data_IF_774583391532
#
_entry.id   IF_774583391532
#
_cell.length_a   1.000
_cell.length_b   1.000
_cell.length_c   1.000
_cell.angle_alpha   90.00
_cell.angle_beta   90.00
_cell.angle_gamma   90.00
#
_symmetry.space_group_name_H-M   'P 1'
#
loop_
_entity.id
_entity.type
_entity.pdbx_description
1 polymer ?
#
# COMPACT_ATOMS: atom_id res chain seq x y z
N UNK A 1 -21.29 -5.65 -2.21
CA UNK A 1 -20.16 -4.82 -2.33
C UNK A 1 -19.84 -5.42 -3.91
N UNK A 2 -20.58 -4.71 -5.01
CA UNK A 2 -19.62 -4.87 -6.59
C UNK A 2 -18.68 -5.20 -6.66
N UNK A 3 -17.56 -6.17 -7.52
CA UNK A 3 -16.19 -6.01 -7.85
C UNK A 3 -15.99 -5.69 -9.52
N UNK A 4 -15.09 -5.21 -9.59
CA UNK A 4 -14.96 -5.25 -10.71
C UNK A 4 -13.71 -4.67 -11.23
N UNK A 5 -12.85 -4.92 -12.40
CA UNK A 5 -11.71 -4.65 -12.86
C UNK A 5 -11.82 -3.76 -14.13
N UNK A 6 -10.55 -3.08 -14.39
CA UNK A 6 -10.32 -2.41 -15.83
C UNK A 6 -9.15 -2.93 -15.76
N UNK A 7 -8.42 -3.56 -17.03
CA UNK A 7 -8.93 -3.85 -18.12
C UNK A 7 -9.88 -4.56 -17.84
N UNK A 8 -11.01 -4.95 -18.24
CA UNK A 8 -12.22 -6.56 -17.83
C UNK A 8 -11.56 -7.63 -18.23
N UNK A 9 -10.49 -7.48 -19.35
CA UNK A 9 -10.09 -9.16 -19.72
C UNK A 9 -8.36 -9.07 -19.22
N UNK A 10 -7.78 -8.49 -18.04
CA UNK A 10 -6.88 -8.59 -17.47
C UNK A 10 -6.82 -9.77 -17.01
N UNK A 11 -5.36 -10.57 -17.46
CA UNK A 11 -5.34 -11.88 -17.47
C UNK A 11 -5.65 -12.51 -16.23
N UNK A 12 -4.86 -11.88 -14.78
CA UNK A 12 -4.59 -12.49 -13.77
C UNK A 12 -5.96 -11.85 -12.58
N UNK A 13 -7.09 -11.71 -13.63
CA UNK A 13 -8.41 -11.48 -13.00
C UNK A 13 -8.94 -12.30 -11.94
N UNK A 14 -9.17 -13.37 -12.26
CA UNK A 14 -9.96 -14.29 -12.05
C UNK A 14 -9.30 -15.19 -11.00
N UNK A 15 -7.94 -14.96 -10.60
CA UNK A 15 -7.21 -15.28 -10.18
C UNK A 15 -7.12 -14.05 -8.50
N UNK A 16 -7.12 -12.58 -9.17
CA UNK A 16 -7.39 -11.67 -7.89
C UNK A 16 -8.80 -11.46 -7.24
N UNK A 17 -9.96 -11.74 -8.28
CA UNK A 17 -11.07 -11.66 -7.89
C UNK A 17 -11.80 -12.34 -6.88
N UNK A 18 -11.40 -13.29 -6.37
CA UNK A 18 -11.37 -13.72 -5.14
C UNK A 18 -10.57 -13.21 -3.50
N UNK A 19 -9.34 -13.11 -3.92
CA UNK A 19 -8.75 -12.89 -2.94
C UNK A 19 -9.11 -11.50 -2.98
N UNK A 20 -9.72 -10.83 -3.90
CA UNK A 20 -10.44 -9.16 -3.13
C UNK A 20 -11.53 -8.92 -3.12
N UNK A 21 -12.16 -9.98 -3.05
CA UNK A 21 -13.73 -10.63 -2.44
C UNK A 21 -13.41 -10.96 -0.95
N UNK A 22 -12.37 -11.69 -0.70
CA UNK A 22 -12.26 -12.49 0.78
C UNK A 22 -11.75 -10.98 1.51
N UNK A 23 -10.37 -10.25 1.03
CA UNK A 23 -9.92 -9.12 1.47
C UNK A 23 -11.12 -7.93 1.73
N UNK A 24 -12.27 -7.99 1.29
CA UNK A 24 -13.00 -6.75 1.51
C UNK A 24 -13.89 -7.76 2.44
N UNK A 25 -14.43 -9.04 2.52
CA UNK A 25 -15.35 -9.06 3.19
C UNK A 25 -14.97 -9.28 4.64
N UNK A 26 -13.37 -9.73 4.72
CA UNK A 26 -12.74 -9.44 6.33
C UNK A 26 -12.25 -8.16 6.66
N UNK A 27 -12.98 -6.97 5.66
CA UNK A 27 -12.21 -5.56 6.44
C UNK A 27 -14.08 -5.21 6.22
N UNK A 28 -14.81 -5.20 6.26
CA UNK A 28 -16.58 -5.45 6.15
C UNK A 28 -16.68 -4.33 5.26
N UNK A 29 -16.20 -3.96 3.56
CA UNK A 29 -15.97 -2.87 3.04
C UNK A 29 -17.33 -2.82 2.78
N UNK A 30 -18.30 -3.91 2.20
CA UNK A 30 -19.68 -3.54 1.79
C UNK A 30 -20.74 -2.45 2.85
N UNK A 31 -20.29 -2.50 4.07
CA UNK A 31 -20.96 -1.82 4.97
C UNK A 31 -20.57 -0.24 4.73
N UNK A 32 -19.60 0.19 3.93
CA UNK A 32 -18.74 1.72 3.35
C UNK A 32 -19.32 1.43 1.66
N UNK A 33 -19.02 0.88 0.92
CA UNK A 33 -19.48 0.74 -0.55
C UNK A 33 -20.09 -0.42 -1.31
N UNK A 34 -20.99 0.46 -2.27
CA UNK A 34 -21.57 -0.35 -2.98
C UNK A 34 -20.75 -1.39 -3.86
N UNK A 35 -20.00 -0.59 -4.34
CA UNK A 35 -18.95 -0.86 -5.32
C UNK A 35 -17.29 -0.74 -5.43
N UNK A 36 -16.42 -1.40 -5.50
CA UNK A 36 -14.75 -1.40 -5.72
C UNK A 36 -14.28 -1.86 -6.81
N UNK A 37 -13.72 -1.11 -7.78
CA UNK A 37 -13.27 -1.08 -9.12
C UNK A 37 -11.82 -1.26 -9.11
N UNK A 38 -10.98 -2.43 -9.49
CA UNK A 38 -9.74 -1.97 -9.21
C UNK A 38 -9.15 -1.80 -10.80
N UNK A 39 -8.74 -0.36 -10.76
CA UNK A 39 -7.52 -0.16 -12.14
C UNK A 39 -6.26 -0.17 -12.15
N UNK A 40 -6.39 -1.19 -12.90
CA UNK A 40 -4.72 -1.70 -13.36
C UNK A 40 -4.10 -1.29 -15.11
N UNK A 41 -3.05 0.07 -14.21
CA UNK A 41 -2.87 0.73 -15.46
C UNK A 41 -1.09 0.48 -15.56
N UNK A 42 -0.48 0.53 -16.96
CA UNK A 42 0.68 0.51 -17.02
C UNK A 42 1.23 1.85 -16.13
N UNK A 43 1.29 2.37 -15.33
CA UNK A 43 1.82 3.64 -14.50
C UNK A 43 3.13 3.30 -14.13
N UNK A 44 3.73 4.69 -14.40
CA UNK A 44 5.16 4.81 -14.20
C UNK A 44 5.76 3.74 -13.08
N UNK A 45 6.86 3.58 -12.81
CA UNK A 45 7.24 2.39 -11.85
C UNK A 45 7.66 2.95 -10.45
N UNK A 46 7.54 4.57 -10.50
CA UNK A 46 7.52 5.39 -9.35
C UNK A 46 6.00 6.12 -8.64
N UNK A 47 4.87 5.60 -9.24
CA UNK A 47 3.55 5.67 -9.07
C UNK A 47 2.66 4.77 -8.22
N UNK A 48 3.08 4.96 -6.40
CA UNK A 48 2.34 4.75 -5.54
C UNK A 48 1.20 3.95 -6.42
N UNK A 49 0.17 3.20 -5.66
CA UNK A 49 -1.10 3.09 -5.97
C UNK A 49 -2.00 3.96 -5.17
N UNK A 50 -2.94 4.92 -6.02
CA UNK A 50 -3.81 5.74 -5.21
C UNK A 50 -5.30 5.09 -4.97
N UNK A 51 -6.39 5.95 -4.25
CA UNK A 51 -7.78 5.61 -3.59
C UNK A 51 -8.13 6.83 -4.64
N UNK A 52 -9.35 6.62 -5.24
CA UNK A 52 -10.62 7.41 -5.37
C UNK A 52 -11.61 7.12 -4.93
N UNK A 53 -13.02 8.30 -4.72
CA UNK A 53 -14.13 8.36 -4.05
C UNK A 53 -14.78 9.01 -4.96
N UNK A 54 -15.04 8.57 -6.30
CA UNK A 54 -16.08 9.19 -7.11
C UNK A 54 -17.14 9.61 -6.54
N UNK A 55 -18.12 9.53 -5.92
CA UNK A 55 -19.07 9.46 -5.04
C UNK A 55 -20.10 8.12 -5.59
N UNK A 56 -21.52 8.32 -4.79
CA UNK A 56 -22.14 7.38 -5.13
C UNK A 56 -22.00 6.04 -3.81
N UNK A 57 -20.76 5.79 -3.00
CA UNK A 57 -20.93 4.67 -2.49
C UNK A 57 -19.69 3.48 -3.26
N UNK A 58 -18.54 4.52 -4.52
CA UNK A 58 -18.15 3.56 -5.03
C UNK A 58 -16.73 4.12 -4.54
N UNK A 59 -15.43 3.08 -4.96
CA UNK A 59 -14.59 3.37 -4.68
C UNK A 59 -13.86 2.69 -5.45
N UNK A 60 -12.67 3.14 -5.92
CA UNK A 60 -11.41 3.07 -7.00
C UNK A 60 -9.97 2.55 -6.75
N UNK A 61 -9.62 1.91 -6.29
CA UNK A 61 -7.75 1.51 -6.38
C UNK A 61 -7.41 1.11 -7.83
N UNK A 62 -7.00 2.39 -7.78
CA UNK A 62 -5.87 2.49 -9.00
C UNK A 62 -3.93 1.68 -8.56
N UNK A 63 -3.81 0.91 -9.43
CA UNK A 63 -2.93 -0.37 -8.98
C UNK A 63 -1.49 -0.58 -9.97
N UNK A 64 -0.60 -0.30 -10.59
CA UNK A 64 0.12 -1.36 -11.19
C UNK A 64 0.08 -2.66 -11.25
N UNK A 65 -0.05 -3.53 -12.23
CA UNK A 65 -0.22 -4.91 -12.26
C UNK A 65 0.83 -6.00 -11.42
N UNK A 66 2.15 -5.24 -11.74
CA UNK A 66 3.16 -5.96 -10.71
C UNK A 66 2.96 -6.11 -9.24
N UNK A 67 2.25 -5.40 -8.73
CA UNK A 67 2.04 -5.73 -7.31
C UNK A 67 1.17 -6.64 -6.98
N UNK A 68 0.62 -7.06 -7.60
CA UNK A 68 -0.02 -8.77 -7.73
C UNK A 68 0.67 -9.75 -8.02
N UNK A 69 2.03 -9.71 -8.27
CA UNK A 69 3.04 -10.51 -9.03
C UNK A 69 4.34 -10.69 -7.46
N UNK A 70 5.23 -12.02 -7.89
CA UNK A 70 6.41 -12.35 -6.79
C UNK A 70 7.66 -11.02 -6.92
N UNK A 71 7.18 -10.50 -5.53
CA UNK A 71 8.65 -9.67 -5.56
C UNK A 71 9.59 -10.24 -5.42
N UNK A 72 11.00 -10.30 -6.24
CA UNK A 72 12.48 -11.20 -6.05
C UNK A 72 12.86 -10.62 -4.54
N UNK A 73 13.30 -11.82 -3.67
CA UNK A 73 14.19 -11.53 -2.94
C UNK A 73 14.78 -10.86 -3.63
N UNK A 74 15.41 -9.65 -3.21
CA UNK A 74 16.95 -8.63 -3.99
C UNK A 74 18.04 -9.44 -4.33
N UNK A 75 17.89 -9.65 -5.47
CA UNK A 75 19.33 -9.72 -6.87
C UNK A 75 19.53 -8.18 -6.63
N UNK A 76 20.67 -7.32 -5.92
CA UNK A 76 20.82 -6.08 -6.55
C UNK A 76 21.49 -6.17 -7.71
N UNK A 77 20.34 -5.64 -9.22
CA UNK A 77 20.89 -5.50 -10.28
C UNK A 77 21.29 -3.72 -10.16
N UNK A 78 22.46 -3.21 -10.05
CA UNK A 78 22.85 -2.23 -10.16
C UNK A 78 23.01 -2.34 -11.63
N UNK A 79 22.23 -1.21 -12.63
CA UNK A 79 22.71 -0.81 -13.76
C UNK A 79 21.74 0.35 -13.97
N UNK A 80 22.35 1.83 -14.78
CA UNK A 80 22.10 3.20 -14.88
C UNK A 80 20.92 2.98 -15.47
N UNK A 81 20.73 4.13 -15.24
CA UNK A 81 18.97 5.19 -15.87
C UNK A 81 19.72 4.92 -17.62
N UNK A 82 18.59 3.77 -18.39
CA UNK A 82 18.36 3.89 -19.40
C UNK A 82 17.81 5.48 -19.78
N UNK A 83 18.17 6.15 -21.17
CA UNK A 83 17.67 7.31 -21.42
C UNK A 83 16.24 7.14 -21.70
N UNK A 84 15.44 8.46 -21.45
CA UNK A 84 14.04 8.69 -21.80
C UNK A 84 13.05 8.66 -23.30
N UNK A 85 13.76 7.79 -23.89
CA UNK A 85 13.63 7.92 -25.25
C UNK A 85 14.22 6.70 -25.73
N UNK A 86 14.26 5.76 -25.36
CA UNK A 86 14.68 4.51 -25.54
C UNK A 86 14.04 3.74 -24.67
N UNK A 87 12.99 2.76 -25.89
CA UNK A 87 11.97 2.02 -25.61
C UNK A 87 12.86 0.73 -24.88
N UNK A 88 11.67 0.62 -23.50
CA UNK A 88 12.11 -0.60 -23.04
C UNK A 88 12.46 -1.84 -23.24
N UNK A 89 13.57 -2.60 -23.47
CA UNK A 89 13.76 -3.40 -24.23
C UNK A 89 12.50 -4.81 -23.93
N UNK A 90 11.57 -5.47 -24.43
CA UNK A 90 11.02 -6.45 -24.36
C UNK A 90 11.93 -7.57 -23.18
N UNK A 91 11.25 -7.15 -21.78
CA UNK A 91 11.73 -7.66 -20.88
C UNK A 91 11.20 -9.29 -21.37
N UNK A 92 12.76 -10.44 -20.98
CA UNK A 92 12.29 -11.81 -21.25
C UNK A 92 10.60 -11.95 -20.85
N UNK A 93 10.26 -13.22 -21.56
CA UNK A 93 8.66 -13.58 -21.35
C UNK A 93 8.82 -14.74 -20.01
N UNK A 94 9.82 -15.30 -19.49
CA UNK A 94 10.61 -16.23 -18.44
C UNK A 94 10.59 -15.83 -17.16
N UNK A 95 10.92 -14.59 -16.71
CA UNK A 95 11.09 -13.93 -15.58
C UNK A 95 10.31 -14.35 -14.65
N UNK A 96 10.58 -15.32 -13.69
CA UNK A 96 9.87 -15.67 -12.37
C UNK A 96 9.43 -15.06 -11.36
N UNK A 97 10.22 -13.64 -11.47
CA UNK A 97 9.04 -12.44 -10.98
C UNK A 97 7.68 -11.64 -11.67
N UNK A 98 7.65 -12.56 -12.91
CA UNK A 98 6.50 -12.40 -13.65
C UNK A 98 5.17 -13.47 -12.94
N UNK A 99 5.34 -14.13 -12.58
CA UNK A 99 4.35 -15.15 -11.67
C UNK A 99 3.65 -14.37 -10.80
N UNK A 100 2.43 -14.66 -10.82
CA UNK A 100 1.04 -14.23 -10.36
C UNK A 100 1.54 -14.58 -8.60
N UNK A 101 1.22 -13.60 -7.65
CA UNK A 101 1.60 -14.56 -6.08
C UNK A 101 0.43 -14.21 -5.41
N UNK A 102 -0.25 -15.40 -5.89
CA UNK A 102 -1.48 -14.94 -4.56
C UNK A 102 -1.07 -14.45 -2.86
N UNK A 103 -0.35 -14.59 -2.17
CA UNK A 103 0.15 -14.11 -1.21
C UNK A 103 0.68 -12.58 -1.12
N UNK A 104 1.29 -12.30 -2.48
CA UNK A 104 1.63 -11.23 -2.67
C UNK A 104 0.12 -9.98 -2.69
N UNK A 105 -0.35 -10.64 -3.87
CA UNK A 105 -1.55 -9.78 -4.03
C UNK A 105 -2.70 -10.02 -2.47
N UNK A 106 -2.68 -10.76 -2.16
CA UNK A 106 -3.77 -10.72 -0.89
C UNK A 106 -2.87 -9.95 0.45
N UNK A 107 -1.30 -9.38 0.43
CA UNK A 107 -1.02 -8.39 1.65
C UNK A 107 -1.15 -7.32 1.02
N UNK A 108 -0.71 -6.84 -0.28
CA UNK A 108 -1.38 -5.59 -1.18
C UNK A 108 -2.84 -5.27 -1.26
N UNK A 109 -3.46 -6.24 -1.31
CA UNK A 109 -5.08 -6.12 -0.80
C UNK A 109 -5.76 -5.74 0.16
N UNK A 110 -5.21 -6.66 1.43
CA UNK A 110 -5.57 -6.42 2.46
C UNK A 110 -5.11 -5.13 3.27
N UNK A 111 -3.73 -4.31 2.62
CA UNK A 111 -2.89 -3.24 3.40
C UNK A 111 -4.53 -1.75 2.25
N UNK A 112 -4.22 -2.01 1.30
CA UNK A 112 -4.84 -0.92 0.51
C UNK A 112 -6.51 -0.66 0.81
N UNK A 113 -7.31 -2.07 0.85
CA UNK A 113 -8.74 -1.72 1.11
C UNK A 113 -8.59 -1.47 2.81
N UNK A 114 -7.72 -2.02 3.95
CA UNK A 114 -7.41 -1.06 4.92
C UNK A 114 -7.97 0.36 5.23
N UNK A 115 -7.18 0.21 4.18
CA UNK A 115 -6.35 2.24 3.72
C UNK A 115 -7.51 3.06 3.37
N UNK A 116 -8.52 2.18 2.21
CA UNK A 116 -9.43 2.71 1.52
C UNK A 116 -10.87 2.83 3.14
N UNK A 117 -10.92 1.47 4.00
CA UNK A 117 -11.80 1.77 4.85
C UNK A 117 -11.66 3.13 5.85
N UNK A 118 -10.36 3.06 6.44
CA UNK A 118 -9.74 4.29 7.19
C UNK A 118 -10.22 5.62 6.49
N UNK A 119 -10.11 5.73 5.50
CA UNK A 119 -10.40 6.92 4.58
C UNK A 119 -12.33 7.29 4.19
N UNK A 120 -13.06 6.37 4.39
CA UNK A 120 -14.16 6.01 4.72
C UNK A 120 -14.65 6.41 5.82
N UNK A 121 -13.89 6.15 6.89
CA UNK A 121 -14.23 5.96 8.53
C UNK A 121 -13.80 7.70 9.33
N UNK A 122 -13.10 8.19 8.37
CA UNK A 122 -12.46 9.60 8.48
C UNK A 122 -11.36 9.41 9.64
N UNK A 123 -11.28 8.00 9.82
CA UNK A 123 -9.76 7.64 10.46
C UNK A 123 -8.44 8.79 9.84
N UNK A 124 -8.73 8.46 8.58
CA UNK A 124 -7.49 9.77 7.95
C UNK A 124 -8.15 10.76 7.22
N UNK A 125 -8.13 11.71 7.41
CA UNK A 125 -8.66 12.91 6.68
C UNK A 125 -7.78 13.83 5.69
N UNK A 126 -7.30 13.13 4.51
CA UNK A 126 -5.80 13.93 3.84
C UNK A 126 -5.75 15.43 3.71
N UNK A 127 -7.41 16.17 4.03
CA UNK A 127 -7.00 17.33 3.53
C UNK A 127 -7.29 18.49 4.92
N UNK A 128 -6.51 17.65 6.22
CA UNK A 128 -6.36 18.30 7.46
C UNK A 128 -4.93 17.92 7.47
N UNK A 129 -4.23 17.05 6.80
CA UNK A 129 -2.98 16.93 6.61
C UNK A 129 -2.02 18.13 6.16
N UNK A 130 -1.03 18.83 6.76
CA UNK A 130 -0.17 19.33 6.60
C UNK A 130 0.41 19.04 5.45
N UNK A 131 1.02 19.85 4.64
CA UNK A 131 2.16 19.48 3.11
C UNK A 131 3.13 18.91 3.57
N UNK A 132 3.66 19.96 4.62
CA UNK A 132 5.40 19.35 5.13
C UNK A 132 5.39 17.91 5.71
N UNK A 133 4.14 17.49 6.29
CA UNK A 133 4.33 16.18 7.00
C UNK A 133 3.40 14.92 6.21
N UNK A 134 3.35 15.35 5.12
CA UNK A 134 2.24 14.51 3.99
C UNK A 134 3.56 12.77 4.07
N UNK A 135 4.55 13.08 3.52
CA UNK A 135 5.23 12.10 3.73
C UNK A 135 5.39 11.33 5.23
N UNK A 136 6.07 11.74 6.07
CA UNK A 136 6.46 11.29 7.05
C UNK A 136 4.82 10.76 7.66
N UNK A 137 3.17 11.30 7.35
CA UNK A 137 1.91 10.70 7.92
C UNK A 137 1.46 9.14 7.36
N UNK A 138 2.29 9.07 5.84
CA UNK A 138 1.89 8.16 5.17
C UNK A 138 2.92 6.99 5.35
N UNK A 139 3.49 7.27 5.66
CA UNK A 139 4.65 6.25 6.36
C UNK A 139 4.05 5.76 7.80
N UNK A 140 4.12 6.69 8.70
CA UNK A 140 3.46 6.08 9.62
C UNK A 140 2.32 5.35 10.30
N UNK A 141 1.06 6.06 8.73
CA UNK A 141 -0.03 5.22 8.25
C UNK A 141 -0.03 3.86 7.78
N UNK A 142 0.96 3.70 7.11
CA UNK A 142 1.37 2.22 6.45
C UNK A 142 1.89 1.58 7.57
N UNK A 143 2.78 2.16 8.33
CA UNK A 143 3.34 1.42 9.68
C UNK A 143 1.55 0.71 10.28
N UNK A 144 0.77 1.56 10.69
CA UNK A 144 -0.12 0.91 11.89
C UNK A 144 -0.85 0.41 10.79
N UNK A 145 -1.26 0.41 9.40
CA UNK A 145 -2.19 -0.40 8.80
C UNK A 145 -1.73 -1.80 8.97
N UNK A 146 -0.36 -2.23 8.40
CA UNK A 146 0.21 -3.69 8.76
C UNK A 146 0.40 -4.08 10.36
N UNK A 147 0.14 -3.37 11.28
CA UNK A 147 0.19 -3.65 12.43
C UNK A 147 -1.42 -3.94 13.22
N UNK A 148 -2.37 -3.33 12.49
CA UNK A 148 -3.88 -3.70 12.89
C UNK A 148 -3.44 -4.77 11.91
N UNK A 149 -3.38 -5.15 10.60
CA UNK A 149 -3.45 -6.36 10.03
C UNK A 149 -2.85 -7.58 10.80
N UNK A 150 -1.63 -7.43 10.92
CA UNK A 150 -1.45 -8.71 12.08
C UNK A 150 -2.14 -8.93 13.52
N UNK A 151 -2.05 -7.38 13.79
CA UNK A 151 -2.73 -8.32 15.30
C UNK A 151 -4.41 -8.68 14.93
N UNK A 152 -4.81 -8.68 13.70
CA UNK A 152 -5.83 -9.39 13.46
C UNK A 152 -5.72 -10.57 12.55
N UNK A 153 -4.56 -11.01 12.96
CA UNK A 153 -4.31 -12.00 11.71
C UNK A 153 -4.39 -12.31 9.95
N UNK A 154 -4.75 -11.04 9.97
CA UNK A 154 -5.20 -10.44 8.32
C UNK A 154 -3.70 -10.62 7.21
N UNK A 155 -3.67 -11.04 6.36
CA UNK A 155 -2.70 -10.41 5.57
C UNK A 155 -2.17 -9.15 5.67
N UNK A 156 -0.84 -8.55 5.61
CA UNK A 156 -0.46 -7.97 5.67
C UNK A 156 1.46 -8.16 5.87
N UNK A 157 1.84 -6.99 5.00
CA UNK A 157 3.67 -6.17 4.95
C UNK A 157 4.10 -7.32 6.45
N UNK A 158 5.02 -7.97 6.41
CA UNK A 158 5.66 -8.55 7.66
C UNK A 158 6.67 -6.86 8.22
N UNK A 159 6.61 -7.27 9.69
CA UNK A 159 7.41 -6.52 10.11
C UNK A 159 8.72 -5.95 9.90
N UNK A 160 9.35 -7.12 8.93
CA UNK A 160 10.78 -6.59 8.70
C UNK A 160 10.81 -5.90 7.35
N UNK A 161 9.71 -6.08 6.30
CA UNK A 161 9.63 -5.40 5.37
C UNK A 161 9.48 -3.98 5.96
N UNK A 162 8.21 -4.02 6.20
CA UNK A 162 7.85 -2.38 6.98
C UNK A 162 8.94 -1.71 7.50
N UNK A 163 9.79 -2.47 8.64
CA UNK A 163 11.13 -1.60 9.34
C UNK A 163 11.90 -1.32 8.07
N UNK A 164 12.44 -1.46 7.16
CA UNK A 164 12.83 -1.97 6.10
C UNK A 164 12.48 0.08 5.10
N UNK A 165 11.59 -0.35 5.00
CA UNK A 165 11.02 0.94 4.13
C UNK A 165 10.54 1.98 5.09
N UNK A 166 10.28 1.95 6.27
CA UNK A 166 10.10 3.25 7.25
C UNK A 166 11.62 3.79 7.37
N UNK A 167 12.71 2.61 7.53
CA UNK A 167 14.36 3.23 7.28
C UNK A 167 14.52 4.19 6.57
N UNK A 168 13.99 3.48 4.80
CA UNK A 168 14.54 4.29 3.77
C UNK A 168 14.12 5.81 3.58
N UNK A 169 12.64 5.47 4.16
CA UNK A 169 12.15 7.05 4.34
C UNK A 169 12.65 7.92 5.43
N UNK A 170 12.89 7.72 6.49
CA UNK A 170 13.41 8.68 7.08
C UNK A 170 15.12 8.48 7.99
N UNK A 171 15.66 7.82 7.27
CA UNK A 171 17.36 7.41 7.53
C UNK A 171 18.29 8.74 6.60
N UNK A 172 18.24 9.56 6.96
CA UNK A 172 18.80 10.88 6.42
C UNK A 172 20.64 9.75 7.09
N UNK A 173 21.90 9.92 6.18
CA UNK A 173 22.92 9.50 6.43
C UNK A 173 23.19 7.47 6.97
N UNK A 174 22.11 7.48 6.42
CA UNK A 174 21.81 5.76 6.95
C UNK A 174 21.54 5.48 8.01
N UNK A 175 21.15 6.64 9.36
CA UNK A 175 21.20 6.57 10.70
C UNK A 175 19.58 6.37 10.99
N UNK A 176 19.13 6.28 11.99
CA UNK A 176 17.79 6.00 12.92
C UNK A 176 17.70 6.58 14.13
N UNK A 177 17.60 7.74 14.51
CA UNK A 177 17.34 8.18 15.80
C UNK A 177 16.84 7.06 16.53
N UNK A 178 16.86 7.13 18.18
CA UNK A 178 15.77 6.14 19.17
C UNK A 178 14.29 6.35 18.84
N UNK A 179 13.92 7.95 18.69
CA UNK A 179 12.79 8.49 18.60
C UNK A 179 11.90 8.06 17.40
N UNK A 180 12.73 7.80 16.31
CA UNK A 180 11.83 7.14 15.19
C UNK A 180 11.34 5.72 15.25
N UNK A 181 12.05 4.87 16.18
CA UNK A 181 12.06 3.57 16.83
C UNK A 181 10.61 3.10 17.58
N UNK A 182 10.56 4.59 18.49
CA UNK A 182 9.56 4.66 19.34
C UNK A 182 8.18 4.86 18.92
N UNK A 183 7.83 5.64 17.31
CA UNK A 183 7.38 6.19 16.92
C UNK A 183 6.31 5.09 15.85
N UNK A 184 7.70 3.91 15.14
CA UNK A 184 6.98 3.08 14.63
C UNK A 184 6.52 1.71 15.52
N UNK A 185 7.21 1.58 16.80
CA UNK A 185 6.39 0.42 17.82
C UNK A 185 5.20 1.20 18.21
N UNK A 186 4.72 2.56 18.62
CA UNK A 186 3.66 3.00 18.95
C UNK A 186 3.04 2.46 17.74
N UNK A 187 2.76 3.10 16.47
CA UNK A 187 2.08 3.26 15.16
C UNK A 187 1.47 1.63 15.21
N UNK A 188 2.48 0.53 15.12
CA UNK A 188 2.46 -0.74 15.04
C UNK A 188 1.68 -1.45 15.96
N UNK A 189 1.87 -1.12 17.52
CA UNK A 189 0.89 -1.88 18.15
C UNK A 189 -0.76 -1.00 18.95
N UNK A 190 -0.69 -0.26 18.16
CA UNK A 190 -1.96 0.20 18.52
C UNK A 190 -3.27 -0.06 17.55
N UNK A 191 -4.32 -0.34 18.04
CA UNK A 191 -5.04 -1.51 17.26
C UNK A 191 -6.29 -0.80 16.57
N UNK A 192 -6.58 0.72 17.07
CA UNK A 192 -7.26 2.20 16.27
C UNK A 192 -7.21 3.15 16.43
N UNK A 193 -5.47 3.74 15.74
CA UNK A 193 -5.51 5.11 16.20
C UNK A 193 -6.72 5.77 14.92
N UNK A 194 -6.84 7.20 15.78
CA UNK A 194 -7.33 8.03 15.26
C UNK A 194 -6.30 8.96 13.99
N UNK A 195 -7.31 10.15 13.60
CA UNK A 195 -6.50 11.35 13.12
C UNK A 195 -5.77 12.00 13.21
N UNK A 196 -6.19 11.88 14.54
CA UNK A 196 -5.00 13.28 15.86
C UNK A 196 -4.06 12.77 16.02
N UNK A 197 -3.67 11.49 16.59
CA UNK A 197 -2.94 10.29 16.74
C UNK A 197 -2.02 9.88 15.75
N UNK A 198 -2.59 9.81 14.43
CA UNK A 198 -1.44 9.40 13.19
C UNK A 198 -0.62 10.86 13.22
N UNK A 199 -1.60 12.03 13.22
CA UNK A 199 -0.65 13.58 13.03
C UNK A 199 0.19 13.78 14.02
N UNK A 200 0.07 13.24 15.32
CA UNK A 200 1.47 13.81 16.99
C UNK A 200 2.34 12.79 16.24
N UNK A 201 2.18 11.32 16.01
CA UNK A 201 3.52 10.78 15.77
C UNK A 201 4.21 11.51 14.31
N UNK A 202 3.18 11.60 13.34
CA UNK A 202 4.11 12.31 12.29
C UNK A 202 4.83 13.48 12.78
N UNK A 203 4.12 14.19 13.59
CA UNK A 203 4.64 15.21 14.28
C UNK A 203 6.45 15.14 14.79
N UNK A 204 5.98 13.60 15.42
CA UNK A 204 7.28 13.61 16.51
C UNK A 204 8.10 12.73 16.18
N UNK A 205 8.17 12.12 14.68
CA UNK A 205 9.73 12.10 13.70
C UNK A 205 10.45 13.31 13.65
N UNK A 206 11.59 12.76 14.31
CA UNK A 206 12.71 13.95 13.80
C UNK A 206 13.03 14.18 11.99
N UNK A 207 13.24 15.45 12.05
CA UNK A 207 13.31 15.67 10.31
C UNK A 207 14.43 15.43 9.83
N UNK A 208 14.86 14.99 8.89
CA UNK A 208 16.31 15.16 8.12
C UNK A 208 16.43 16.60 7.59
#
# INVERSE_FOLDING_TARGET
>A
MRLTCVPADWEDWDAVRPLAAQAAAHLELARRFAALTLVLDDLAADEHPWLEFPGGGEAVLYAHPDQFRAVPSVAVSTLPATLPWEMPEPRAADDPRRRFSASGAARFLHHHLLALADLADGVVRPREIPASLAAAYQEVWSVSLDGRLRGRGLPGYPTADRRRRFFRAFAADGLLLPKHWDVFHAAWDEPAPDHARLLAWAKDLPRA
#
